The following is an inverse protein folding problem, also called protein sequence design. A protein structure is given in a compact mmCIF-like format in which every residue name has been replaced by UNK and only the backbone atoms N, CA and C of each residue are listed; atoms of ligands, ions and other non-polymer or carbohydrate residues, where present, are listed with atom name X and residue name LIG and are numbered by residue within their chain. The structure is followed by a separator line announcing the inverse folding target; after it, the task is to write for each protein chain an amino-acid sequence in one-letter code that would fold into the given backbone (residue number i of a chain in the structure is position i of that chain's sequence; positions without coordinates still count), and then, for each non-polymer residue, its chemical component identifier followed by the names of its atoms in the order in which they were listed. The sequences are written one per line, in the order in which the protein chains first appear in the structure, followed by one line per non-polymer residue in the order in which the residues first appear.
data_IF_539807864607
#
_entry.id   IF_539807864607
#
_cell.length_a   1.000
_cell.length_b   1.000
_cell.length_c   1.000
_cell.angle_alpha   90.00
_cell.angle_beta   90.00
_cell.angle_gamma   90.00
#
_symmetry.space_group_name_H-M   'P 1'
#
loop_
_entity.id
_entity.type
_entity.pdbx_description
1 polymer ?
#
# COMPACT_ATOMS: atom_id res chain seq x y z
N UNK A 1 -14.18 -24.42 -11.69
CA UNK A 1 -14.11 -23.22 -10.80
C UNK A 1 -14.41 -21.65 -11.54
N UNK A 2 -15.39 -20.76 -10.56
CA UNK A 2 -15.36 -19.60 -11.87
C UNK A 2 -15.07 -18.36 -11.53
N UNK A 3 -14.59 -17.26 -12.58
CA UNK A 3 -12.98 -16.74 -12.41
C UNK A 3 -13.71 -15.53 -11.08
N UNK A 4 -14.86 -15.90 -11.05
CA UNK A 4 -15.80 -14.42 -10.24
C UNK A 4 -15.41 -14.43 -8.58
N UNK A 5 -15.21 -16.11 -8.17
CA UNK A 5 -14.97 -16.34 -6.93
C UNK A 5 -13.43 -16.37 -6.67
N UNK A 6 -12.73 -16.54 -7.45
CA UNK A 6 -11.28 -16.31 -7.37
C UNK A 6 -10.66 -14.99 -7.02
N UNK A 7 -11.67 -13.96 -8.18
CA UNK A 7 -11.35 -12.75 -7.83
C UNK A 7 -12.09 -12.59 -6.23
N UNK A 8 -12.76 -12.62 -6.14
CA UNK A 8 -13.31 -12.04 -4.64
C UNK A 8 -12.83 -12.93 -3.51
N UNK A 9 -12.20 -14.31 -3.19
CA UNK A 9 -11.38 -14.25 -2.72
C UNK A 9 -10.36 -14.06 -2.58
N UNK A 10 -9.45 -13.62 -3.57
CA UNK A 10 -8.05 -12.91 -3.62
C UNK A 10 -8.02 -11.39 -3.03
N UNK A 11 -9.44 -10.82 -3.27
CA UNK A 11 -9.66 -9.29 -2.92
C UNK A 11 -9.93 -9.99 -1.22
N UNK A 12 -10.98 -10.45 -0.56
CA UNK A 12 -11.06 -10.78 0.79
C UNK A 12 -10.23 -10.69 1.78
N UNK A 13 -8.94 -11.43 1.17
CA UNK A 13 -7.59 -11.67 2.03
C UNK A 13 -6.61 -11.10 1.30
N UNK A 14 -6.56 -9.42 0.77
CA UNK A 14 -6.37 -8.58 0.36
C UNK A 14 -4.72 -8.98 -0.26
N UNK A 15 -4.45 -10.25 -0.94
CA UNK A 15 -3.40 -10.32 -1.73
C UNK A 15 -3.96 -10.15 -3.16
N UNK A 16 -4.72 -9.95 -3.70
CA UNK A 16 -4.81 -10.21 -5.14
C UNK A 16 -3.97 -9.06 -5.86
N UNK A 17 -3.49 -8.13 -5.24
CA UNK A 17 -2.51 -7.53 -5.76
C UNK A 17 -0.91 -8.30 -6.29
N UNK A 18 -0.73 -9.18 -5.47
CA UNK A 18 0.66 -9.97 -5.46
C UNK A 18 0.68 -11.06 -6.37
N UNK A 19 -1.04 -11.54 -6.72
CA UNK A 19 -1.14 -12.29 -7.55
C UNK A 19 -0.80 -12.29 -9.32
N UNK A 20 -1.14 -12.67 -10.11
CA UNK A 20 -1.29 -12.92 -11.53
C UNK A 20 -2.11 -14.40 -11.50
N UNK A 21 -3.68 -14.23 -11.97
CA UNK A 21 -4.28 -15.17 -12.05
C UNK A 21 -4.99 -15.62 -12.74
N UNK A 22 -5.24 -16.89 -14.38
CA UNK A 22 -5.48 -17.19 -15.22
C UNK A 22 -6.37 -18.34 -15.10
N UNK A 23 -7.81 -18.07 -15.51
CA UNK A 23 -9.04 -18.95 -15.53
C UNK A 23 -9.44 -19.22 -16.43
N UNK A 24 -9.28 -20.49 -17.45
CA UNK A 24 -9.37 -21.24 -18.61
C UNK A 24 -11.03 -21.84 -18.40
N UNK A 25 -11.20 -22.49 -19.69
CA UNK A 25 -12.03 -23.67 -19.53
C UNK A 25 -11.67 -25.00 -19.06
N UNK A 26 -10.14 -25.26 -19.26
CA UNK A 26 -9.50 -26.14 -19.05
C UNK A 26 -8.55 -26.38 -17.29
N UNK A 27 -8.78 -25.12 -16.36
CA UNK A 27 -8.41 -25.02 -14.98
C UNK A 27 -7.67 -23.82 -14.92
N UNK A 28 -6.99 -23.67 -13.96
CA UNK A 28 -6.71 -22.32 -13.20
C UNK A 28 -5.12 -22.35 -13.16
N UNK A 29 -4.75 -21.73 -13.60
CA UNK A 29 -3.27 -21.20 -13.28
C UNK A 29 -2.60 -19.73 -12.99
N UNK A 30 -1.66 -19.70 -12.03
CA UNK A 30 -1.46 -18.54 -10.93
C UNK A 30 0.17 -17.95 -11.00
N UNK A 31 0.58 -17.09 -11.06
CA UNK A 31 2.27 -17.04 -10.68
C UNK A 31 2.08 -15.34 -9.82
N UNK A 32 3.28 -15.47 -8.63
CA UNK A 32 3.29 -14.29 -7.89
C UNK A 32 3.97 -13.18 -8.78
N UNK A 33 3.71 -12.27 -8.45
CA UNK A 33 4.28 -10.73 -8.95
C UNK A 33 5.12 -10.31 -7.93
N UNK A 34 6.86 -11.21 -8.26
CA UNK A 34 7.80 -10.86 -7.26
C UNK A 34 8.12 -9.59 -7.13
N UNK A 35 8.60 -8.93 -8.04
CA UNK A 35 8.80 -7.39 -8.06
C UNK A 35 7.85 -6.74 -7.73
N UNK A 36 6.57 -6.99 -7.50
CA UNK A 36 5.59 -5.93 -6.36
C UNK A 36 5.77 -6.04 -5.33
N UNK A 37 5.86 -7.98 -5.45
CA UNK A 37 6.03 -8.31 -3.92
C UNK A 37 7.04 -7.66 -2.76
N UNK A 38 8.43 -7.40 -3.37
CA UNK A 38 9.65 -6.95 -3.13
C UNK A 38 9.56 -5.96 -2.85
N UNK A 39 8.69 -4.70 -4.22
CA UNK A 39 8.55 -3.37 -3.63
C UNK A 39 8.01 -3.09 -2.73
N UNK A 40 6.62 -3.78 -2.12
CA UNK A 40 5.79 -3.79 -0.51
C UNK A 40 6.46 -3.92 0.28
N UNK A 41 7.52 -5.07 0.30
CA UNK A 41 8.25 -5.58 1.60
C UNK A 41 8.96 -4.57 1.92
N UNK A 42 9.58 -3.76 0.80
CA UNK A 42 10.79 -2.82 1.32
C UNK A 42 10.21 -1.22 2.12
N UNK A 43 8.71 -1.18 1.75
CA UNK A 43 8.06 -0.22 2.96
C UNK A 43 7.35 -0.80 3.72
N UNK A 44 7.81 -1.97 4.15
CA UNK A 44 6.92 -2.47 5.17
C UNK A 44 8.15 -2.23 6.05
N UNK A 45 8.09 -1.17 7.12
CA UNK A 45 8.92 -1.43 8.30
C UNK A 45 8.33 -0.61 9.33
N UNK A 46 9.05 -0.05 10.30
CA UNK A 46 8.54 0.70 11.47
C UNK A 46 8.85 1.99 10.49
N UNK A 47 7.93 3.14 10.65
CA UNK A 47 8.39 4.65 10.54
C UNK A 47 8.40 5.63 11.50
N UNK A 48 9.41 6.63 11.80
CA UNK A 48 9.24 7.46 12.68
C UNK A 48 9.04 9.00 12.02
N UNK A 49 8.31 9.88 12.26
CA UNK A 49 8.23 10.96 12.24
C UNK A 49 9.04 11.65 13.37
N UNK A 50 10.00 12.73 13.19
CA UNK A 50 10.28 13.34 14.20
C UNK A 50 10.07 15.04 14.00
N UNK A 51 10.14 15.79 14.68
CA UNK A 51 10.08 17.29 15.16
C UNK A 51 11.24 17.96 15.63
N UNK A 52 11.63 18.68 15.47
CA UNK A 52 11.95 19.72 16.09
C UNK A 52 11.56 20.62 17.49
N UNK A 53 10.09 20.21 17.03
CA UNK A 53 9.08 20.92 17.86
C UNK A 53 8.95 20.11 19.45
N UNK A 54 8.61 20.57 20.60
CA UNK A 54 8.46 19.90 21.86
C UNK A 54 6.90 19.50 21.69
N UNK A 55 6.57 18.99 22.71
CA UNK A 55 5.57 18.42 22.90
C UNK A 55 4.33 18.82 23.11
N UNK A 56 4.26 20.38 23.81
CA UNK A 56 3.55 21.33 24.23
C UNK A 56 2.86 21.80 23.17
N UNK A 57 4.66 22.27 21.98
CA UNK A 57 4.43 23.11 20.67
C UNK A 57 3.34 22.17 19.30
N UNK A 58 3.33 21.10 19.72
CA UNK A 58 3.16 20.00 18.93
C UNK A 58 3.00 18.93 18.95
N UNK A 59 1.63 18.28 19.73
CA UNK A 59 1.99 16.87 19.84
C UNK A 59 2.12 15.50 18.81
N UNK A 60 2.00 14.26 19.41
CA UNK A 60 1.83 13.39 18.33
C UNK A 60 1.49 13.06 17.50
N UNK A 61 0.18 13.09 18.13
CA UNK A 61 -1.01 13.01 16.57
C UNK A 61 -1.14 14.38 16.00
N UNK A 62 -1.13 15.36 16.11
CA UNK A 62 -0.58 15.84 15.24
C UNK A 62 0.15 16.47 14.44
N UNK A 63 1.96 15.59 15.23
CA UNK A 63 2.84 15.69 14.54
C UNK A 63 2.49 14.64 12.72
N UNK A 64 1.41 13.43 13.28
CA UNK A 64 1.72 12.52 11.74
C UNK A 64 0.72 13.63 11.07
N UNK A 65 -0.64 14.27 11.60
CA UNK A 65 -1.55 15.25 10.71
C UNK A 65 -0.65 15.90 9.71
N UNK A 66 0.20 16.88 10.21
CA UNK A 66 1.17 17.78 9.67
C UNK A 66 2.02 17.16 9.05
N UNK A 67 2.63 15.69 8.74
CA UNK A 67 3.53 15.35 8.10
C UNK A 67 2.47 14.87 6.89
N UNK A 68 1.19 14.18 6.80
CA UNK A 68 0.44 13.44 5.82
C UNK A 68 -0.36 14.90 5.49
N UNK A 69 -0.47 15.81 5.89
CA UNK A 69 -1.18 17.62 4.83
C UNK A 69 0.38 18.12 4.35
N UNK A 70 1.53 17.67 4.85
CA UNK A 70 2.60 18.02 3.79
C UNK A 70 2.55 17.28 2.65
N UNK A 71 2.49 16.01 2.66
CA UNK A 71 2.54 15.24 0.88
C UNK A 71 0.96 15.55 -0.16
N UNK A 72 0.25 16.25 0.40
CA UNK A 72 -1.02 17.13 -0.36
C UNK A 72 0.40 18.36 -1.41
N UNK A 73 0.51 19.25 -0.28
CA UNK A 73 1.37 20.32 -0.89
C UNK A 73 2.57 19.60 -1.97
N UNK A 74 3.07 19.06 -1.31
CA UNK A 74 4.39 18.41 -2.14
C UNK A 74 3.96 17.96 -4.05
N UNK A 75 2.27 17.18 -3.94
CA UNK A 75 1.98 16.29 -4.83
C UNK A 75 1.85 17.88 -5.56
N UNK A 76 1.10 18.90 -5.03
CA UNK A 76 0.93 20.41 -5.82
C UNK A 76 1.89 20.92 -6.50
N UNK A 77 3.15 20.67 -5.87
CA UNK A 77 4.34 21.38 -6.12
C UNK A 77 5.12 20.26 -7.20
N UNK A 78 5.31 19.64 -7.31
CA UNK A 78 5.34 18.35 -7.88
C UNK A 78 4.93 18.48 -9.34
N UNK A 79 3.26 18.66 -9.67
CA UNK A 79 2.79 19.09 -10.70
C UNK A 79 2.74 20.13 -11.09
N UNK A 80 3.54 21.25 -10.95
CA UNK A 80 3.67 22.28 -11.70
C UNK A 80 5.34 22.59 -12.50
#
# INVERSE_FOLDING_TARGET
MRVRRVGRDANRRKVGKHFEIAVTDGGISWRRREGRIAAEARLDGVYVIRTSLDTASLGPEAAVDAYKGLAQVESARSSR
#
